data_IF_791333100768
#
_entry.id   IF_791333100768
#
_cell.length_a   1.000
_cell.length_b   1.000
_cell.length_c   1.000
_cell.angle_alpha   90.00
_cell.angle_beta   90.00
_cell.angle_gamma   90.00
#
_symmetry.space_group_name_H-M   'P 1'
#
loop_
_entity.id
_entity.type
_entity.pdbx_description
1 polymer ?
#
# COMPACT_ATOMS: atom_id res chain seq x y z
N UNK A 1 -40.90 19.57 8.44
CA UNK A 1 -40.81 18.51 7.53
C UNK A 1 -39.21 19.27 7.19
N UNK A 2 -37.91 18.41 7.81
CA UNK A 2 -36.79 18.79 7.55
C UNK A 2 -36.47 17.96 6.03
N UNK A 3 -35.86 18.85 4.93
CA UNK A 3 -35.41 18.08 4.05
C UNK A 3 -34.31 16.88 4.37
N UNK A 4 -33.94 15.93 3.62
CA UNK A 4 -32.91 15.05 3.90
C UNK A 4 -31.81 15.07 3.43
N UNK A 5 -30.91 16.35 3.64
CA UNK A 5 -29.66 16.53 3.11
C UNK A 5 -28.75 15.52 3.44
N UNK A 6 -27.92 15.03 2.02
CA UNK A 6 -26.82 13.79 2.04
C UNK A 6 -26.19 14.66 2.13
N UNK A 7 -25.01 14.07 2.79
CA UNK A 7 -24.19 15.12 2.93
C UNK A 7 -23.04 13.69 2.60
N UNK A 8 -21.91 13.72 1.61
CA UNK A 8 -21.25 13.05 0.48
C UNK A 8 -19.49 13.53 0.31
N UNK A 9 -19.03 13.42 2.00
CA UNK A 9 -18.10 14.26 1.21
C UNK A 9 -17.00 12.90 1.05
N UNK A 10 -15.83 13.76 0.26
CA UNK A 10 -15.28 12.85 -0.99
C UNK A 10 -14.04 11.77 0.04
N UNK A 11 -14.10 11.02 -0.24
CA UNK A 11 -12.93 10.00 0.21
C UNK A 11 -11.81 10.22 0.65
N UNK A 12 -11.70 10.51 1.23
CA UNK A 12 -9.69 10.53 1.87
C UNK A 12 -9.86 9.34 2.40
N UNK A 13 -8.32 8.79 2.01
CA UNK A 13 -7.99 7.55 2.22
C UNK A 13 -6.45 7.12 2.80
N UNK A 14 -6.61 6.58 4.02
CA UNK A 14 -5.03 6.22 4.87
C UNK A 14 -4.89 4.79 4.21
N UNK A 15 -3.68 4.71 3.66
CA UNK A 15 -3.26 3.32 3.32
C UNK A 15 -1.48 2.81 4.28
N UNK A 16 -2.24 1.82 4.73
CA UNK A 16 -1.18 1.34 6.19
C UNK A 16 -0.26 -0.21 4.90
N UNK A 17 1.00 0.31 4.74
CA UNK A 17 1.82 -0.88 4.86
C UNK A 17 1.85 -1.65 5.52
N UNK A 18 1.83 -3.16 6.14
CA UNK A 18 1.88 -3.80 7.42
C UNK A 18 2.98 -5.12 6.64
N UNK A 19 3.88 -5.68 7.52
CA UNK A 19 4.67 -7.15 7.78
C UNK A 19 4.32 -7.81 8.84
N UNK A 20 3.76 -8.80 9.06
CA UNK A 20 3.27 -9.76 10.31
C UNK A 20 4.19 -10.22 10.48
N UNK A 21 4.50 -11.04 11.63
CA UNK A 21 5.70 -11.43 12.48
C UNK A 21 5.23 -13.38 11.87
N UNK A 22 5.94 -13.74 11.14
CA UNK A 22 6.30 -15.01 10.78
C UNK A 22 5.85 -15.99 12.46
N UNK A 23 6.13 -15.87 13.63
CA UNK A 23 6.00 -16.20 14.49
C UNK A 23 4.76 -16.26 15.39
N UNK A 24 3.38 -16.76 15.85
CA UNK A 24 2.28 -16.00 16.62
C UNK A 24 2.72 -15.50 18.06
N UNK A 25 3.84 -15.48 18.55
CA UNK A 25 4.40 -15.01 19.71
C UNK A 25 4.37 -13.48 19.53
N UNK A 26 4.91 -13.22 18.67
CA UNK A 26 5.19 -11.20 18.24
C UNK A 26 3.69 -10.91 18.09
N UNK A 27 2.60 -11.61 17.78
CA UNK A 27 1.83 -11.23 16.33
C UNK A 27 1.12 -10.42 17.48
N UNK A 28 0.46 -10.26 18.74
CA UNK A 28 -0.64 -9.63 19.63
C UNK A 28 0.58 -8.15 19.41
N UNK A 29 2.09 -8.38 19.93
CA UNK A 29 2.37 -6.82 20.23
C UNK A 29 2.64 -6.43 18.56
N UNK A 30 2.77 -7.14 17.50
CA UNK A 30 2.51 -6.81 16.04
C UNK A 30 0.69 -5.43 15.51
N UNK A 31 0.15 -6.28 16.21
CA UNK A 31 -1.29 -6.28 16.39
C UNK A 31 -1.75 -4.90 16.97
N UNK A 32 -0.82 -4.31 18.10
CA UNK A 32 -1.06 -3.18 19.14
C UNK A 32 -0.03 -2.04 18.44
N UNK A 33 0.97 -2.15 17.49
CA UNK A 33 1.87 -1.60 17.16
C UNK A 33 0.38 -1.14 15.83
N UNK A 34 0.09 -1.75 15.29
CA UNK A 34 -0.67 -1.82 14.06
C UNK A 34 -1.96 -0.42 14.51
N UNK A 35 -2.60 -0.90 15.40
CA UNK A 35 -3.70 -0.16 16.38
C UNK A 35 -3.43 1.12 16.23
N UNK A 36 -2.01 1.27 17.03
CA UNK A 36 -1.66 2.90 17.12
C UNK A 36 -1.45 3.24 15.67
N UNK A 37 -1.14 2.95 14.63
CA UNK A 37 -0.78 3.38 13.21
C UNK A 37 -2.54 4.02 13.09
N UNK A 38 -3.22 3.08 13.23
CA UNK A 38 -4.66 3.15 12.99
C UNK A 38 -5.11 4.09 13.24
N UNK A 39 -5.41 4.42 15.02
CA UNK A 39 -5.73 5.60 15.88
C UNK A 39 -5.03 6.54 15.61
N UNK A 40 -3.84 6.63 14.86
CA UNK A 40 -3.28 7.75 14.44
C UNK A 40 -3.74 8.24 12.78
N UNK A 41 -4.60 7.84 12.17
CA UNK A 41 -5.00 7.98 10.68
C UNK A 41 -5.72 9.33 11.41
N UNK A 42 -6.54 10.12 10.22
CA UNK A 42 -7.25 11.28 10.49
C UNK A 42 -8.31 10.81 10.64
N UNK A 43 -9.28 11.70 11.32
CA UNK A 43 -11.02 11.51 11.50
C UNK A 43 -11.48 11.63 10.43
N UNK A 44 -12.40 10.24 10.11
CA UNK A 44 -12.94 10.16 8.80
C UNK A 44 -12.26 9.95 7.39
N UNK A 45 -11.23 9.76 7.70
CA UNK A 45 -9.88 8.89 6.73
C UNK A 45 -10.87 7.19 6.89
N UNK A 46 -10.67 6.95 5.50
CA UNK A 46 -11.23 5.14 5.18
C UNK A 46 -10.35 4.61 5.08
N UNK A 47 -9.88 3.45 5.90
CA UNK A 47 -8.65 2.62 6.21
C UNK A 47 -8.37 1.57 5.06
N UNK A 48 -6.96 1.67 4.08
CA UNK A 48 -6.39 0.46 3.35
C UNK A 48 -5.52 -0.10 4.38
N UNK A 49 -5.10 -1.13 4.45
CA UNK A 49 -3.79 -1.91 4.71
C UNK A 49 -3.42 -2.92 4.51
N UNK A 50 -2.84 -3.27 4.12
CA UNK A 50 -1.79 -3.88 3.07
C UNK A 50 -0.98 -4.54 3.24
N UNK A 51 -0.44 -5.79 3.26
CA UNK A 51 1.36 -6.67 3.42
C UNK A 51 1.11 -8.14 3.59
N UNK A 52 2.15 -8.60 3.70
CA UNK A 52 1.87 -10.10 4.29
C UNK A 52 2.10 -9.87 5.93
N UNK A 53 1.08 -10.22 6.52
CA UNK A 53 0.11 -10.96 7.46
C UNK A 53 0.66 -12.21 8.05
N UNK A 54 1.73 -13.02 8.05
CA UNK A 54 1.98 -14.19 8.09
C UNK A 54 0.86 -14.72 8.87
N UNK A 55 -0.48 -14.98 8.51
CA UNK A 55 -1.86 -15.28 8.86
C UNK A 55 -2.73 -16.23 8.46
N UNK A 56 -3.55 -17.21 8.82
CA UNK A 56 -4.22 -17.86 7.82
C UNK A 56 -5.92 -17.79 8.31
N UNK A 57 -6.71 -17.29 7.66
CA UNK A 57 -7.76 -16.83 8.14
C UNK A 57 -8.94 -17.52 7.78
N UNK A 58 -8.71 -18.93 7.45
CA UNK A 58 -9.61 -19.54 7.25
C UNK A 58 -11.00 -19.30 6.13
N UNK A 59 -11.92 -19.43 6.26
CA UNK A 59 -13.65 -19.09 5.23
C UNK A 59 -14.73 -19.80 5.96
N UNK A 60 -14.16 -20.01 7.26
CA UNK A 60 -15.76 -19.48 8.24
C UNK A 60 -16.84 -18.14 8.31
N UNK A 61 -17.47 -18.08 7.42
CA UNK A 61 -17.49 -16.31 7.11
C UNK A 61 -18.64 -15.98 8.05
N UNK A 62 -19.52 -17.56 8.21
CA UNK A 62 -20.69 -17.49 9.33
C UNK A 62 -19.92 -16.67 10.48
N UNK A 63 -19.19 -17.31 10.89
CA UNK A 63 -18.75 -17.34 12.28
C UNK A 63 -17.87 -15.47 12.05
N UNK A 64 -16.95 -15.44 10.86
CA UNK A 64 -16.74 -14.25 10.96
C UNK A 64 -17.27 -12.78 9.92
N UNK A 65 -18.73 -12.87 10.25
CA UNK A 65 -19.39 -12.28 9.45
C UNK A 65 -18.72 -10.79 9.18
N UNK A 66 -18.78 -9.87 8.41
CA UNK A 66 -18.13 -8.45 8.04
C UNK A 66 -17.08 -8.69 7.89
N UNK A 67 -15.85 -9.92 8.30
CA UNK A 67 -15.03 -9.22 7.98
C UNK A 67 -13.95 -10.28 6.65
N UNK A 68 -14.65 -11.47 6.83
CA UNK A 68 -14.14 -12.67 5.49
C UNK A 68 -15.65 -12.87 4.58
N UNK A 69 -15.24 -13.43 3.41
CA UNK A 69 -15.91 -13.67 2.56
C UNK A 69 -15.53 -15.41 2.95
N UNK A 70 -16.33 -16.10 2.07
CA UNK A 70 -16.11 -17.94 2.01
C UNK A 70 -15.67 -18.27 1.01
N UNK A 71 -14.72 -17.19 0.25
CA UNK A 71 -14.23 -17.72 -0.66
C UNK A 71 -12.28 -17.90 -0.40
N UNK A 72 -11.91 -17.92 1.14
CA UNK A 72 -10.36 -18.19 1.44
C UNK A 72 -9.89 -19.47 1.73
N UNK A 73 -9.11 -19.88 1.81
CA UNK A 73 -8.41 -21.54 2.17
C UNK A 73 -9.08 -21.81 3.42
N UNK A 74 -9.42 -22.94 4.19
CA UNK A 74 -10.10 -23.34 4.81
C UNK A 74 -9.34 -23.10 6.13
N UNK A 75 -7.73 -23.02 5.86
CA UNK A 75 -6.72 -23.32 7.23
C UNK A 75 -6.97 -22.17 7.76
N UNK A 76 -7.27 -22.06 9.59
CA UNK A 76 -7.11 -20.96 10.76
C UNK A 76 -5.69 -21.48 11.46
N UNK A 77 -4.91 -20.56 11.87
CA UNK A 77 -3.90 -20.58 12.66
C UNK A 77 -4.10 -19.70 13.80
N UNK A 78 -3.33 -19.29 14.49
CA UNK A 78 -3.16 -18.59 16.18
C UNK A 78 -3.36 -17.26 15.50
N UNK A 79 -2.21 -16.80 14.80
CA UNK A 79 -2.26 -15.24 14.13
C UNK A 79 -3.13 -15.41 13.54
N UNK A 80 -4.22 -15.84 12.85
CA UNK A 80 -5.29 -15.43 12.04
C UNK A 80 -6.57 -15.45 12.90
N UNK A 81 -6.53 -16.01 13.60
CA UNK A 81 -7.84 -15.59 14.84
C UNK A 81 -7.58 -14.84 15.45
N UNK A 82 -6.23 -14.34 15.62
CA UNK A 82 -5.50 -12.71 16.14
C UNK A 82 -6.34 -11.35 15.58
N UNK A 83 -5.62 -11.91 14.02
CA UNK A 83 -6.13 -11.41 12.86
C UNK A 83 -7.31 -10.70 12.75
N UNK A 84 -8.20 -11.60 13.05
CA UNK A 84 -9.98 -11.99 12.59
C UNK A 84 -10.58 -11.16 13.81
N UNK A 85 -10.43 -10.94 14.80
CA UNK A 85 -10.72 -10.39 16.05
C UNK A 85 -10.24 -8.94 16.40
N UNK A 86 -9.21 -8.68 15.45
CA UNK A 86 -8.49 -7.15 15.32
C UNK A 86 -9.53 -6.74 14.27
N UNK A 87 -9.46 -7.68 12.96
CA UNK A 87 -10.50 -6.80 12.00
C UNK A 87 -12.21 -6.86 12.62
N UNK A 88 -12.43 -7.62 13.07
CA UNK A 88 -13.63 -7.21 13.82
C UNK A 88 -13.86 -5.94 15.02
N UNK A 89 -12.99 -6.02 15.55
CA UNK A 89 -12.98 -4.96 16.18
C UNK A 89 -12.91 -3.26 15.84
N UNK A 90 -12.00 -3.19 14.67
CA UNK A 90 -11.88 -1.81 14.10
C UNK A 90 -12.77 -2.01 13.00
N UNK A 91 -13.73 -3.07 12.27
CA UNK A 91 -14.55 -2.73 11.56
C UNK A 91 -13.81 -2.89 10.42
N UNK A 92 -12.90 -3.45 10.12
CA UNK A 92 -12.36 -3.70 8.70
C UNK A 92 -12.66 -5.23 8.46
N UNK A 93 -12.65 -5.23 6.75
CA UNK A 93 -12.79 -6.66 5.93
C UNK A 93 -11.37 -7.09 5.06
N UNK A 94 -10.92 -8.38 5.44
CA UNK A 94 -10.10 -8.92 4.56
C UNK A 94 -10.76 -9.28 3.07
N UNK A 95 -10.78 -8.69 2.03
CA UNK A 95 -10.93 -7.90 0.85
C UNK A 95 -10.87 -9.39 -0.19
N UNK A 96 -9.37 -9.93 0.38
CA UNK A 96 -9.26 -11.67 -0.87
C UNK A 96 -10.22 -12.47 -0.84
N UNK A 97 -10.95 -12.94 0.15
CA UNK A 97 -11.47 -14.01 0.42
C UNK A 97 -13.12 -13.88 -0.08
N UNK A 98 -13.60 -12.35 0.12
CA UNK A 98 -14.77 -12.00 -0.88
C UNK A 98 -14.99 -12.31 -2.33
N UNK A 99 -14.24 -12.10 -3.05
CA UNK A 99 -14.57 -12.80 -4.04
C UNK A 99 -14.26 -14.37 -4.70
N UNK A 100 -15.12 -14.97 -5.50
CA UNK A 100 -14.54 -16.04 -6.25
C UNK A 100 -13.64 -16.03 -7.42
N UNK A 101 -12.80 -16.91 -7.39
CA UNK A 101 -11.94 -17.03 -8.20
C UNK A 101 -10.68 -18.18 -8.07
N UNK A 102 -10.19 -18.39 -9.51
CA UNK A 102 -9.34 -19.71 -9.99
C UNK A 102 -8.29 -19.77 -9.25
N UNK A 103 -7.95 -20.73 -8.68
CA UNK A 103 -7.06 -20.88 -7.41
C UNK A 103 -5.41 -20.28 -8.08
N UNK A 104 -5.25 -19.56 -9.19
CA UNK A 104 -4.03 -18.96 -9.85
C UNK A 104 -4.17 -17.49 -9.46
N UNK A 105 -5.32 -16.98 -9.30
CA UNK A 105 -5.90 -15.88 -8.38
C UNK A 105 -6.33 -15.77 -7.05
N UNK A 106 -5.66 -16.68 -5.82
CA UNK A 106 -6.29 -17.21 -5.26
C UNK A 106 -4.81 -17.18 -4.37
N UNK A 107 -3.90 -18.03 -4.34
CA UNK A 107 -2.41 -18.18 -3.91
C UNK A 107 -1.54 -17.16 -4.19
N UNK A 108 -0.54 -16.84 -3.23
CA UNK A 108 0.16 -15.63 -3.81
C UNK A 108 1.64 -16.34 -3.54
N UNK A 109 1.74 -17.57 -2.80
CA UNK A 109 2.97 -18.31 -2.84
C UNK A 109 2.71 -19.24 -3.19
N UNK A 110 3.92 -20.43 -3.35
CA UNK A 110 3.93 -21.28 -4.11
C UNK A 110 5.40 -22.24 -3.65
N UNK A 111 4.95 -23.26 -2.89
CA UNK A 111 6.31 -24.20 -2.74
C UNK A 111 5.97 -25.00 -3.56
N UNK A 112 7.05 -24.88 -4.72
CA UNK A 112 7.02 -26.16 -5.79
C UNK A 112 7.42 -27.52 -5.53
N UNK A 113 8.45 -27.46 -4.52
CA UNK A 113 8.65 -28.84 -4.15
C UNK A 113 7.76 -29.46 -3.71
N UNK A 114 7.00 -28.84 -2.76
CA UNK A 114 5.97 -29.54 -1.67
C UNK A 114 4.72 -29.59 -2.03
N UNK A 115 4.29 -28.93 -3.31
CA UNK A 115 2.71 -28.96 -3.49
C UNK A 115 1.76 -27.52 -2.99
N UNK A 116 2.97 -26.98 -1.74
CA UNK A 116 1.96 -25.86 -1.30
C UNK A 116 1.75 -24.77 -1.32
N UNK A 117 0.90 -24.11 -0.72
CA UNK A 117 0.39 -22.85 -1.26
C UNK A 117 -0.61 -22.09 -0.13
N UNK A 118 -0.03 -20.96 0.17
CA UNK A 118 -0.45 -19.78 1.21
C UNK A 118 -1.11 -18.77 0.90
N UNK A 119 -2.11 -18.14 1.60
CA UNK A 119 -3.17 -17.35 1.11
C UNK A 119 -2.42 -16.31 2.76
N UNK A 120 -1.28 -15.21 2.27
CA UNK A 120 -0.87 -14.21 3.55
C UNK A 120 -0.60 -13.47 3.06
N UNK A 121 -0.64 -12.66 2.48
CA UNK A 121 -0.48 -11.38 1.86
C UNK A 121 -2.18 -11.20 1.58
N UNK A 122 -2.55 -9.97 2.62
CA UNK A 122 -4.01 -9.35 2.46
C UNK A 122 -4.01 -7.69 2.08
N UNK A 123 -5.09 -7.33 1.65
CA UNK A 123 -5.68 -6.32 1.26
C UNK A 123 -7.09 -6.33 2.49
N UNK A 124 -6.70 -5.36 3.43
CA UNK A 124 -7.57 -5.22 4.67
C UNK A 124 -8.13 -3.78 4.10
N UNK A 125 -9.33 -3.76 4.22
CA UNK A 125 -10.49 -2.44 4.38
C UNK A 125 -11.40 -2.14 5.47
N UNK A 126 -11.32 -0.98 5.72
CA UNK A 126 -12.55 -0.62 6.17
C UNK A 126 -13.81 -0.87 5.40
N UNK A 127 -15.24 -0.81 6.68
CA UNK A 127 -16.58 -1.97 6.22
C UNK A 127 -16.83 -0.60 5.32
N UNK A 128 -16.69 0.70 5.61
CA UNK A 128 -17.50 1.48 4.66
C UNK A 128 -16.87 1.78 2.86
N UNK A 129 -15.40 1.02 3.20
CA UNK A 129 -15.02 1.01 1.48
C UNK A 129 -15.37 -0.10 1.32
N UNK A 130 -15.79 -1.42 1.62
CA UNK A 130 -15.58 -2.84 1.37
C UNK A 130 -16.99 -2.90 0.80
N UNK A 131 -18.64 -2.24 0.10
CA UNK A 131 -19.28 -2.17 -0.58
C UNK A 131 -18.35 -1.46 -1.96
N UNK A 132 -17.71 -0.49 -1.97
CA UNK A 132 -17.06 -0.01 -3.20
C UNK A 132 -15.73 -0.83 -3.78
N UNK A 133 -15.54 -1.86 -3.08
CA UNK A 133 -14.78 -3.32 -3.51
C UNK A 133 -15.23 -3.54 -5.27
N UNK A 134 -14.83 -3.74 -5.93
CA UNK A 134 -15.06 -4.25 -7.24
C UNK A 134 -14.33 -6.01 -7.15
N UNK A 135 -12.93 -5.68 -6.86
CA UNK A 135 -12.32 -7.16 -6.93
C UNK A 135 -10.95 -6.89 -6.22
N UNK A 136 -10.48 -8.55 -5.89
CA UNK A 136 -9.01 -8.39 -4.89
C UNK A 136 -8.85 -9.66 -5.41
N UNK A 137 -7.87 -9.92 -5.88
CA UNK A 137 -6.99 -11.11 -6.81
C UNK A 137 -5.50 -11.01 -6.42
N UNK A 138 -5.28 -12.45 -6.57
CA UNK A 138 -3.53 -12.17 -7.45
C UNK A 138 -3.44 -12.09 -8.89
N UNK A 139 -2.16 -11.65 -9.24
CA UNK A 139 -2.18 -10.88 -10.73
C UNK A 139 -0.89 -11.60 -11.21
N UNK A 140 -0.98 -13.11 -11.52
CA UNK A 140 0.49 -13.64 -11.96
C UNK A 140 1.08 -13.25 -13.14
N UNK A 141 0.88 -12.37 -13.70
CA UNK A 141 1.40 -11.78 -14.68
C UNK A 141 2.44 -10.56 -14.50
N UNK A 142 2.76 -9.72 -13.07
CA UNK A 142 3.60 -9.16 -12.96
C UNK A 142 4.68 -9.86 -12.25
N UNK A 143 5.73 -10.51 -12.93
CA UNK A 143 6.87 -10.99 -12.25
C UNK A 143 8.11 -10.43 -12.47
N UNK A 144 7.79 -10.26 -10.61
CA UNK A 144 8.82 -9.82 -9.91
C UNK A 144 9.87 -10.62 -9.46
N UNK A 145 11.02 -10.90 -9.58
CA UNK A 145 12.25 -12.22 -8.85
C UNK A 145 12.02 -12.57 -7.71
N UNK A 146 10.72 -12.73 -7.05
CA UNK A 146 9.91 -12.87 -5.15
C UNK A 146 9.16 -13.90 -5.27
N UNK A 147 9.33 -14.90 -4.44
CA UNK A 147 8.52 -16.06 -3.99
C UNK A 147 6.81 -15.41 -4.01
N UNK A 148 6.69 -14.32 -4.14
CA UNK A 148 5.00 -14.04 -3.54
C UNK A 148 4.57 -13.08 -4.88
N UNK A 149 3.33 -13.37 -5.37
CA UNK A 149 3.10 -12.85 -6.32
C UNK A 149 2.21 -11.31 -6.27
N UNK A 150 2.14 -10.49 -6.86
CA UNK A 150 1.48 -9.14 -6.22
C UNK A 150 -0.36 -9.31 -5.99
N UNK A 151 -0.72 -8.77 -5.22
CA UNK A 151 -2.18 -8.45 -5.03
C UNK A 151 -2.79 -7.19 -5.41
N UNK A 152 -3.53 -7.37 -6.07
CA UNK A 152 -4.59 -6.25 -6.64
C UNK A 152 -5.89 -6.18 -5.71
N UNK A 153 -6.38 -4.86 -5.81
CA UNK A 153 -7.63 -4.70 -5.33
C UNK A 153 -8.05 -3.34 -5.91
N UNK A 154 -9.34 -3.58 -6.26
CA UNK A 154 -10.13 -2.33 -7.73
C UNK A 154 -11.25 -1.84 -6.48
N UNK A 155 -10.90 -0.31 -6.69
CA UNK A 155 -12.25 0.20 -5.73
C UNK A 155 -12.71 1.25 -6.94
N UNK A 156 -14.35 1.44 -6.16
CA UNK A 156 -15.16 2.16 -7.29
C UNK A 156 -15.46 3.56 -6.46
N UNK A 157 -14.80 4.48 -6.04
CA UNK A 157 -14.49 5.50 -5.49
C UNK A 157 -15.70 7.12 -6.21
N UNK A 158 -16.44 6.87 -5.79
CA UNK A 158 -17.14 8.28 -6.73
C UNK A 158 -16.29 9.42 -5.96
N UNK A 159 -16.12 10.28 -7.23
CA UNK A 159 -15.61 11.24 -6.61
C UNK A 159 -16.16 12.71 -6.56
N UNK A 160 -16.65 13.19 -5.55
CA UNK A 160 -16.57 14.68 -5.62
C UNK A 160 -14.78 14.72 -5.37
N UNK A 161 -14.31 16.20 -6.25
CA UNK A 161 -13.02 16.61 -5.76
C UNK A 161 -13.53 17.20 -5.23
N UNK A 162 -12.68 17.44 -3.78
CA UNK A 162 -12.63 18.44 -2.81
C UNK A 162 -12.54 19.73 -3.82
N UNK A 163 -13.03 20.63 -3.38
CA UNK A 163 -12.54 21.68 -4.01
C UNK A 163 -11.47 21.98 -3.29
N UNK A 164 -10.49 22.52 -4.47
CA UNK A 164 -9.08 22.73 -4.16
C UNK A 164 -8.72 23.88 -3.65
N UNK A 165 -9.39 24.13 -2.25
CA UNK A 165 -8.53 24.76 -1.28
C UNK A 165 -7.39 25.37 -1.10
N UNK A 166 -6.71 25.20 -2.30
CA UNK A 166 -5.18 25.86 -2.27
C UNK A 166 -4.60 25.94 -3.51
N UNK A 167 -3.77 26.70 -3.66
CA UNK A 167 -3.19 26.64 -4.91
C UNK A 167 -2.43 25.82 -5.59
N UNK A 168 -2.24 25.59 -6.78
CA UNK A 168 -2.02 24.39 -7.45
C UNK A 168 -0.39 24.02 -6.68
N UNK A 169 -0.02 23.64 -6.22
CA UNK A 169 1.16 22.38 -6.25
C UNK A 169 2.07 22.71 -6.73
N UNK A 170 3.30 23.49 -6.75
CA UNK A 170 4.38 23.48 -8.11
C UNK A 170 4.74 22.07 -7.85
N UNK A 171 4.63 20.99 -8.38
CA UNK A 171 5.45 20.12 -8.96
C UNK A 171 6.44 19.84 -9.83
N UNK A 172 7.51 19.87 -9.22
CA UNK A 172 8.76 19.85 -10.11
C UNK A 172 8.34 18.23 -10.50
N UNK A 173 8.87 17.80 -11.76
CA UNK A 173 9.20 16.82 -11.93
C UNK A 173 10.96 16.83 -12.80
N UNK A 174 11.62 15.74 -12.02
CA UNK A 174 12.35 15.70 -12.62
C UNK A 174 12.90 14.55 -14.09
N UNK A 175 13.03 15.20 -15.35
CA UNK A 175 12.40 14.23 -16.64
C UNK A 175 13.84 13.33 -16.65
N UNK A 176 13.50 12.21 -15.57
CA UNK A 176 14.43 11.26 -15.63
C UNK A 176 14.85 10.11 -17.04
N UNK A 177 13.69 10.38 -18.38
CA UNK A 177 13.63 9.95 -19.55
C UNK A 177 15.30 10.01 -19.78
N UNK A 178 15.48 11.40 -19.75
CA UNK A 178 17.22 12.00 -20.08
C UNK A 178 17.84 11.19 -20.14
N UNK A 179 18.09 10.16 -19.03
CA UNK A 179 19.12 9.55 -18.74
C UNK A 179 19.18 8.22 -19.82
N UNK A 180 18.16 7.85 -20.60
CA UNK A 180 18.83 7.41 -21.91
C UNK A 180 19.85 8.17 -22.55
N UNK A 181 20.19 8.98 -22.16
CA UNK A 181 20.88 9.66 -23.10
C UNK A 181 22.49 9.30 -22.69
N UNK A 182 23.56 8.52 -22.90
CA UNK A 182 24.57 8.44 -22.29
C UNK A 182 25.61 9.37 -21.66
N UNK A 183 25.42 10.62 -22.05
CA UNK A 183 26.12 11.91 -21.46
C UNK A 183 25.49 12.81 -19.76
N UNK A 184 24.07 12.49 -20.31
CA UNK A 184 23.24 13.22 -18.96
C UNK A 184 23.58 11.93 -17.58
N UNK A 185 23.56 10.49 -18.25
CA UNK A 185 23.81 9.32 -17.25
C UNK A 185 25.15 9.69 -16.82
N UNK A 186 26.25 9.70 -17.69
CA UNK A 186 27.63 10.33 -17.48
C UNK A 186 27.72 11.37 -15.96
N UNK A 187 27.12 12.34 -16.34
CA UNK A 187 26.56 13.33 -15.31
C UNK A 187 26.08 12.70 -14.20
N UNK A 188 24.75 12.85 -14.16
CA UNK A 188 24.35 11.67 -13.12
C UNK A 188 25.06 10.99 -12.66
N UNK A 189 25.44 9.95 -13.00
CA UNK A 189 26.44 9.00 -12.09
C UNK A 189 27.94 9.46 -11.46
N UNK A 190 28.51 10.35 -11.83
CA UNK A 190 29.45 11.42 -11.69
C UNK A 190 29.19 11.88 -10.11
N UNK A 191 28.43 12.33 -10.00
CA UNK A 191 27.69 13.29 -9.43
C UNK A 191 26.84 12.30 -8.07
N UNK A 192 26.48 11.15 -8.34
CA UNK A 192 26.19 9.91 -7.39
C UNK A 192 27.17 9.57 -6.72
N UNK A 193 28.59 9.32 -7.67
CA UNK A 193 29.80 8.93 -7.03
C UNK A 193 30.28 10.06 -5.90
N UNK A 194 30.32 10.87 -6.00
CA UNK A 194 30.93 12.01 -5.42
C UNK A 194 30.11 12.32 -4.09
N UNK A 195 28.99 12.32 -4.18
CA UNK A 195 27.67 12.63 -3.23
C UNK A 195 28.25 11.07 -2.51
N UNK A 196 28.15 10.24 -2.70
CA UNK A 196 28.30 9.13 -1.77
C UNK A 196 29.42 8.55 -1.50
N UNK A 197 30.61 9.13 -1.94
CA UNK A 197 32.17 9.20 -1.24
C UNK A 197 31.38 10.42 0.27
N UNK A 198 31.12 11.35 0.65
CA UNK A 198 30.71 12.12 1.21
C UNK A 198 29.61 11.81 2.34
N UNK A 199 29.36 9.99 2.17
CA UNK A 199 28.47 9.32 3.27
C UNK A 199 28.89 9.14 4.38
N UNK A 200 29.07 9.14 5.25
CA UNK A 200 29.95 8.53 6.48
C UNK A 200 29.21 7.23 6.34
N UNK A 201 30.70 5.99 6.80
CA UNK A 201 30.86 4.74 6.63
C UNK A 201 30.63 4.28 8.28
N UNK A 202 30.17 5.08 9.29
CA UNK A 202 29.53 4.32 10.37
C UNK A 202 28.13 4.30 10.52
N UNK A 203 27.55 3.40 10.98
CA UNK A 203 26.17 2.64 11.00
C UNK A 203 25.23 3.61 11.96
N UNK A 204 24.38 4.64 11.18
CA UNK A 204 23.08 5.55 11.32
C UNK A 204 22.00 4.20 11.65
N UNK A 205 21.33 5.70 11.96
CA UNK A 205 20.19 5.19 12.21
C UNK A 205 19.53 4.90 10.33
N UNK A 206 18.18 4.00 10.39
CA UNK A 206 17.91 3.71 8.96
C UNK A 206 17.32 4.56 8.50
N UNK A 207 16.13 5.83 9.10
CA UNK A 207 15.82 6.58 8.56
C UNK A 207 17.08 8.01 8.12
N UNK A 208 18.13 7.82 8.96
CA UNK A 208 18.35 9.18 8.30
C UNK A 208 19.47 8.47 7.06
N UNK A 209 19.68 7.17 7.39
CA UNK A 209 20.84 6.76 6.25
C UNK A 209 19.54 6.82 4.73
N UNK A 210 18.49 6.20 4.87
CA UNK A 210 17.12 6.61 3.79
C UNK A 210 17.37 7.71 3.35
N UNK A 211 17.64 8.74 4.26
CA UNK A 211 16.96 10.44 3.79
C UNK A 211 18.39 10.70 3.17
N UNK A 212 19.62 10.35 3.44
CA UNK A 212 20.65 10.57 2.84
C UNK A 212 21.05 9.81 1.50
N UNK A 213 20.62 8.71 1.85
CA UNK A 213 20.73 8.37 0.39
C UNK A 213 19.79 8.60 -1.16
N UNK A 214 18.30 8.92 -0.51
CA UNK A 214 17.72 8.92 -1.04
C UNK A 214 17.76 10.50 -1.61
N UNK A 215 18.16 11.40 -0.74
CA UNK A 215 18.46 13.30 -0.86
C UNK A 215 19.35 12.91 -2.11
N UNK A 216 20.42 12.20 -1.92
CA UNK A 216 21.53 11.93 -2.92
C UNK A 216 21.09 11.71 -4.55
N UNK A 217 20.51 10.65 -4.41
CA UNK A 217 19.81 10.28 -5.89
C UNK A 217 19.00 11.25 -6.08
N UNK A 218 18.21 12.26 -5.66
CA UNK A 218 17.17 13.44 -6.50
C UNK A 218 18.39 14.31 -6.63
N UNK A 219 19.16 15.03 -5.82
CA UNK A 219 20.25 16.15 -6.30
C UNK A 219 20.77 15.42 -7.73
N UNK A 220 21.51 14.57 -7.32
CA UNK A 220 22.18 13.92 -9.06
C UNK A 220 21.15 13.97 -10.00
N UNK A 221 19.74 13.31 -9.54
CA UNK A 221 19.01 13.50 -10.99
C UNK A 221 18.32 14.75 -11.05
N UNK A 222 18.06 16.00 -10.25
CA UNK A 222 17.82 17.66 -10.59
C UNK A 222 19.06 17.90 -10.96
N UNK A 223 20.42 17.83 -10.43
CA UNK A 223 21.10 18.37 -11.25
C UNK A 223 22.10 18.31 -13.17
N UNK A 224 21.52 16.53 -13.63
CA UNK A 224 21.33 15.78 -14.57
C UNK A 224 20.73 16.10 -15.31
N UNK A 225 19.18 15.77 -15.34
CA UNK A 225 17.70 15.68 -15.36
C UNK A 225 17.29 16.92 -15.46
N UNK A 226 17.00 17.77 -16.63
CA UNK A 226 16.04 18.45 -16.50
C UNK A 226 15.12 18.43 -15.80
N UNK A 227 14.65 19.35 -15.40
CA UNK A 227 13.06 19.91 -14.61
C UNK A 227 11.96 20.11 -15.72
N UNK A 228 10.62 19.75 -15.42
CA UNK A 228 9.71 20.13 -15.73
C UNK A 228 8.77 20.79 -14.69
N UNK A 229 8.49 22.07 -14.35
CA UNK A 229 7.08 22.49 -14.13
C UNK A 229 6.14 21.69 -14.39
N UNK A 230 5.37 21.32 -13.59
CA UNK A 230 3.49 21.03 -13.84
C UNK A 230 2.94 21.61 -13.03
N UNK A 231 1.87 22.62 -13.59
CA UNK A 231 0.77 23.05 -12.73
C UNK A 231 0.99 24.72 -12.45
N UNK A 232 1.80 25.18 -13.36
CA UNK A 232 1.17 26.94 -13.93
C UNK A 232 -0.36 26.98 -14.84
N UNK A 233 -0.97 27.47 -14.10
CA UNK A 233 -2.61 27.69 -15.19
C UNK A 233 -2.17 28.69 -16.02
N UNK A 234 -2.04 28.10 -17.20
CA UNK A 234 -1.77 29.29 -18.49
C UNK A 234 -2.76 30.74 -18.06
N UNK A 235 -2.11 31.71 -18.36
CA UNK A 235 -2.61 33.23 -18.56
C UNK A 235 -4.43 33.46 -18.28
N UNK A 236 -4.04 34.45 -17.12
CA UNK A 236 -4.93 35.66 -17.43
C UNK A 236 -4.42 36.69 -18.39
N UNK A 237 -5.66 37.63 -18.76
CA UNK A 237 -5.38 38.55 -19.33
C UNK A 237 -5.38 38.64 -20.72
N UNK A 238 -6.43 39.18 -21.09
CA UNK A 238 -7.07 40.87 -20.88
C UNK A 238 -7.98 41.03 -20.70
#
# INVERSE_FOLDING_TARGET
>A
MDPLLIWSAPWCLTVVSAYGPNGSVEYPTFLETLRGVLEGAPTGDSIVVLGDFNAHVGNNSDTWSGVIGRNGPPNLNSSGVLLLDFCASHSLSITNTVFKHKGAHQYMWYQDTLGQRSMINFVVMSSDLRPHVLDTRVKRGAERSTDHHLVVSWICLQRRMPDRLGRPKRIVRVCWEHLADPSVRGVFNSHLQESFNQIPREIGDIESEWTMFSSSIADAAIWSCRHKVSGAGRGGNP
#
